data_IF_997668960840
#
_entry.id   IF_997668960840
#
_cell.length_a   1.000
_cell.length_b   1.000
_cell.length_c   1.000
_cell.angle_alpha   90.00
_cell.angle_beta   90.00
_cell.angle_gamma   90.00
#
_symmetry.space_group_name_H-M   'P 1'
#
loop_
_entity.id
_entity.type
_entity.pdbx_description
1 polymer ?
#
# COMPACT_ATOMS: atom_id res chain seq x y z
N UNK A 1 -15.62 -7.59 -16.95
CA UNK A 1 -15.85 -8.12 -16.34
C UNK A 1 -16.95 -7.57 -15.03
N UNK A 2 -18.24 -7.90 -14.47
CA UNK A 2 -18.43 -7.48 -13.45
C UNK A 2 -18.51 -8.93 -12.77
N UNK A 3 -18.63 -8.65 -11.15
CA UNK A 3 -19.03 -10.03 -10.61
C UNK A 3 -19.42 -9.98 -9.37
N UNK A 4 -20.42 -10.73 -8.44
CA UNK A 4 -21.14 -10.40 -7.52
C UNK A 4 -20.76 -10.58 -6.34
N UNK A 5 -19.51 -10.84 -5.94
CA UNK A 5 -18.57 -10.68 -4.74
C UNK A 5 -17.21 -10.93 -5.39
N UNK A 6 -16.17 -10.98 -4.18
CA UNK A 6 -14.70 -10.79 -4.04
C UNK A 6 -14.67 -12.30 -4.04
N UNK A 7 -15.61 -13.28 -3.56
CA UNK A 7 -14.92 -14.67 -3.76
C UNK A 7 -15.37 -14.77 -5.08
N UNK A 8 -16.13 -14.46 -5.89
CA UNK A 8 -16.08 -14.56 -7.25
C UNK A 8 -15.20 -14.60 -7.92
N UNK A 9 -14.59 -13.39 -7.78
CA UNK A 9 -13.10 -12.79 -8.44
C UNK A 9 -11.75 -13.51 -7.80
N UNK A 10 -11.76 -14.06 -6.84
CA UNK A 10 -10.89 -14.93 -6.03
C UNK A 10 -10.71 -16.62 -7.17
N UNK A 11 -12.16 -16.74 -7.70
CA UNK A 11 -11.67 -18.04 -7.53
C UNK A 11 -12.38 -18.17 -9.40
N UNK A 12 -12.07 -17.06 -9.89
CA UNK A 12 -11.67 -17.12 -10.91
C UNK A 12 -10.29 -17.29 -12.17
N UNK A 13 -10.40 -18.51 -12.62
CA UNK A 13 -9.05 -18.71 -13.17
C UNK A 13 -8.47 -17.59 -14.20
N UNK A 14 -9.38 -17.21 -14.61
CA UNK A 14 -8.70 -15.99 -15.63
C UNK A 14 -7.59 -14.44 -14.95
N UNK A 15 -8.01 -14.94 -13.83
CA UNK A 15 -7.49 -13.71 -13.31
C UNK A 15 -5.96 -14.41 -12.24
N UNK A 16 -5.02 -13.45 -12.54
CA UNK A 16 -3.79 -13.73 -12.73
C UNK A 16 -3.50 -13.09 -10.53
N UNK A 17 -3.77 -11.26 -10.58
CA UNK A 17 -3.28 -10.54 -9.97
C UNK A 17 -4.31 -9.71 -9.59
N UNK A 18 -4.54 -9.29 -8.33
CA UNK A 18 -5.77 -8.77 -7.73
C UNK A 18 -5.28 -6.91 -7.13
N UNK A 19 -5.90 -6.23 -7.46
CA UNK A 19 -5.81 -5.07 -7.07
C UNK A 19 -6.36 -4.61 -5.87
N UNK A 20 -6.06 -4.19 -5.02
CA UNK A 20 -6.85 -4.16 -3.29
C UNK A 20 -6.86 -2.94 -3.23
N UNK A 21 -7.63 -1.98 -3.43
CA UNK A 21 -8.10 -0.42 -3.01
C UNK A 21 -9.13 -0.30 -1.99
N UNK A 22 -9.32 -1.48 -1.06
CA UNK A 22 -10.18 -0.85 0.00
C UNK A 22 -9.71 -0.08 1.39
N UNK A 23 -10.91 0.09 2.29
CA UNK A 23 -10.16 0.58 3.44
C UNK A 23 -8.57 -0.07 3.59
N UNK A 24 -8.25 0.93 4.92
CA UNK A 24 -6.91 0.65 4.93
C UNK A 24 -6.76 -0.36 6.35
N UNK A 25 -8.00 -0.68 7.03
CA UNK A 25 -8.35 -1.80 8.11
C UNK A 25 -8.73 -3.12 7.15
N UNK A 26 -8.65 -3.30 5.59
CA UNK A 26 -9.19 -4.38 4.94
C UNK A 26 -8.38 -4.53 4.29
N UNK A 27 -7.08 -3.77 4.24
CA UNK A 27 -5.99 -4.75 3.64
C UNK A 27 -5.40 -6.00 3.76
N UNK A 28 -5.05 -5.98 4.78
CA UNK A 28 -4.26 -7.44 5.58
C UNK A 28 -5.00 -8.48 5.29
N UNK A 29 -6.73 -8.62 5.92
CA UNK A 29 -7.86 -9.43 5.76
C UNK A 29 -7.44 -9.91 4.48
N UNK A 30 -8.00 -8.83 3.13
CA UNK A 30 -8.32 -9.41 2.17
C UNK A 30 -6.77 -9.57 1.15
N UNK A 31 -5.75 -9.12 1.27
CA UNK A 31 -4.48 -9.19 0.87
C UNK A 31 -3.99 -10.58 1.49
N UNK A 32 -4.02 -11.09 2.49
CA UNK A 32 -4.17 -12.94 2.73
C UNK A 32 -5.27 -13.47 2.13
N UNK A 33 -6.03 -13.24 2.10
CA UNK A 33 -7.06 -14.08 1.04
C UNK A 33 -6.30 -14.22 -0.55
N UNK A 34 -6.57 -13.13 -1.03
CA UNK A 34 -6.02 -13.21 -2.52
C UNK A 34 -4.66 -13.89 -2.66
N UNK A 35 -3.84 -13.83 -1.89
CA UNK A 35 -2.68 -14.71 -1.67
C UNK A 35 -2.89 -16.42 -1.17
N UNK A 36 -4.06 -16.50 -0.31
CA UNK A 36 -4.44 -17.77 -0.15
C UNK A 36 -4.90 -18.62 -1.51
N UNK A 37 -5.71 -17.67 -2.38
CA UNK A 37 -6.11 -17.96 -3.18
C UNK A 37 -4.89 -18.11 -5.12
N UNK A 38 -4.08 -17.70 -4.43
CA UNK A 38 -2.84 -18.23 -5.21
C UNK A 38 -2.86 -17.02 -5.99
N UNK A 39 -3.31 -15.58 -5.92
CA UNK A 39 -3.23 -14.90 -7.25
C UNK A 39 -1.74 -13.34 -6.47
N UNK A 40 -1.27 -13.01 -7.44
CA UNK A 40 -0.58 -11.73 -7.27
C UNK A 40 -1.45 -10.63 -6.58
N UNK A 41 -0.63 -10.63 -5.69
CA UNK A 41 -1.34 -9.11 -4.54
C UNK A 41 -0.42 -7.42 -5.54
N UNK A 42 -1.60 -6.93 -5.63
CA UNK A 42 -1.36 -4.98 -5.81
C UNK A 42 -1.98 -4.87 -4.81
N UNK A 43 -1.23 -3.95 -3.69
CA UNK A 43 -2.47 -3.47 -2.11
C UNK A 43 -2.51 -1.98 -2.60
N UNK A 44 -2.83 -1.40 -2.27
CA UNK A 44 -3.00 0.09 -1.85
C UNK A 44 -2.62 0.76 -0.46
N UNK A 45 -1.57 1.04 -0.56
CA UNK A 45 -1.37 1.98 0.95
C UNK A 45 -2.31 2.48 1.88
N UNK A 46 -1.92 2.42 3.48
CA UNK A 46 -0.30 1.24 3.61
C UNK A 46 -0.85 -0.35 3.74
N UNK A 47 -0.34 -1.08 3.21
CA UNK A 47 -0.66 -2.57 3.06
C UNK A 47 -1.14 -3.74 3.96
N UNK A 48 -0.75 -2.99 5.08
CA UNK A 48 -1.83 -3.39 6.31
C UNK A 48 -2.03 -2.19 7.78
N UNK A 49 -2.63 -2.34 8.87
CA UNK A 49 -3.18 -1.61 9.87
C UNK A 49 -2.07 -1.17 10.41
N UNK A 50 -1.52 -2.15 10.68
CA UNK A 50 0.21 -2.53 11.88
C UNK A 50 1.00 -3.57 11.50
N UNK A 51 2.33 -3.47 12.27
CA UNK A 51 3.32 -4.04 11.96
C UNK A 51 3.20 -5.57 11.89
N UNK A 52 2.52 -5.76 13.03
CA UNK A 52 1.57 -7.11 12.93
C UNK A 52 1.15 -7.74 12.14
N UNK A 53 0.28 -7.15 11.53
CA UNK A 53 -0.81 -7.53 10.61
C UNK A 53 0.45 -7.71 9.47
N UNK A 54 1.21 -6.93 8.72
CA UNK A 54 2.03 -6.84 7.72
C UNK A 54 3.09 -7.71 7.80
N UNK A 55 3.05 -8.40 9.05
CA UNK A 55 3.92 -9.53 9.24
C UNK A 55 3.12 -10.73 8.64
N UNK A 56 1.73 -10.92 9.14
CA UNK A 56 0.97 -12.26 8.57
C UNK A 56 0.71 -12.08 7.38
N UNK A 57 0.50 -10.86 6.80
CA UNK A 57 0.38 -11.08 5.16
C UNK A 57 1.43 -11.47 4.20
N UNK A 58 2.52 -10.89 5.14
CA UNK A 58 4.49 -11.52 4.46
C UNK A 58 4.30 -12.57 4.64
N UNK A 59 3.77 -13.36 5.56
CA UNK A 59 4.04 -14.93 5.85
C UNK A 59 3.08 -15.96 5.05
N UNK A 60 1.62 -14.76 4.22
CA UNK A 60 0.74 -15.45 3.77
C UNK A 60 1.19 -15.72 2.66
N UNK A 61 2.02 -14.46 1.56
CA UNK A 61 2.34 -14.57 0.65
C UNK A 61 3.41 -15.41 0.23
N UNK A 62 4.34 -15.54 1.20
CA UNK A 62 6.02 -16.10 0.87
C UNK A 62 4.90 -17.43 1.22
N UNK A 63 3.74 -18.20 1.86
CA UNK A 63 3.37 -19.18 1.89
C UNK A 63 2.88 -19.99 0.57
N UNK A 64 2.16 -19.07 -0.06
CA UNK A 64 1.68 -19.13 -1.44
C UNK A 64 2.21 -19.32 -2.85
N UNK A 65 3.80 -18.28 -2.02
CA UNK A 65 4.63 -18.19 -3.55
C UNK A 65 4.26 -17.25 -4.45
N UNK A 66 3.13 -15.98 -4.34
CA UNK A 66 2.89 -15.22 -4.91
C UNK A 66 3.69 -14.30 -5.07
N UNK A 67 3.45 -13.32 -6.14
CA UNK A 67 4.00 -11.11 -5.82
C UNK A 67 3.24 -10.73 -5.25
N UNK A 68 3.78 -9.66 -4.09
CA UNK A 68 3.14 -8.98 -3.21
C UNK A 68 3.90 -7.70 -3.61
N UNK A 69 2.89 -6.62 -4.08
CA UNK A 69 3.66 -5.36 -4.40
C UNK A 69 2.37 -4.53 -3.54
N UNK A 70 3.09 -3.57 -2.56
CA UNK A 70 2.24 -2.07 -2.02
C UNK A 70 2.33 -1.13 -2.98
N UNK A 71 1.21 -0.49 -3.27
CA UNK A 71 1.23 0.70 -4.52
C UNK A 71 1.42 1.94 -4.44
N UNK A 72 3.03 2.44 -3.58
CA UNK A 72 3.09 3.66 -3.58
C UNK A 72 3.69 4.25 -4.69
N UNK A 73 3.31 4.66 -5.56
CA UNK A 73 3.46 4.86 -6.75
C UNK A 73 4.85 6.12 -7.23
N UNK A 74 5.04 6.87 -5.90
CA UNK A 74 5.89 7.89 -6.24
C UNK A 74 7.26 7.51 -6.47
N UNK A 75 7.57 5.91 -6.03
CA UNK A 75 9.53 5.58 -6.35
C UNK A 75 9.18 5.54 -7.61
N UNK A 76 8.48 5.32 -9.06
CA UNK A 76 8.33 5.15 -10.03
C UNK A 76 8.21 6.10 -10.55
N UNK A 77 8.22 7.44 -10.09
CA UNK A 77 8.14 8.78 -10.63
C UNK A 77 9.46 9.34 -11.10
N UNK A 78 9.78 9.68 -12.40
CA UNK A 78 10.98 9.94 -12.65
C UNK A 78 11.54 11.02 -11.85
N UNK A 79 11.02 11.87 -11.41
CA UNK A 79 11.67 13.09 -10.09
C UNK A 79 12.12 12.35 -9.09
N UNK A 80 11.31 11.47 -8.53
CA UNK A 80 11.63 10.89 -7.36
C UNK A 80 13.08 9.92 -7.43
N UNK A 81 13.32 9.44 -9.07
CA UNK A 81 14.62 8.34 -9.37
C UNK A 81 15.32 9.47 -9.53
N UNK A 82 15.29 10.51 -9.96
CA UNK A 82 16.18 11.60 -10.42
C UNK A 82 16.97 12.32 -9.48
N UNK A 83 16.07 12.47 -8.51
CA UNK A 83 16.04 13.07 -7.12
C UNK A 83 17.18 12.11 -6.49
N UNK A 84 17.17 11.10 -5.72
CA UNK A 84 17.83 9.61 -5.51
C UNK A 84 19.09 9.79 -6.54
N UNK A 85 19.14 9.68 -7.69
CA UNK A 85 20.36 9.60 -8.26
C UNK A 85 21.77 11.08 -8.28
N UNK A 86 21.26 12.20 -8.30
CA UNK A 86 21.69 13.24 -8.10
C UNK A 86 22.24 13.26 -6.29
N UNK A 87 21.27 12.92 -5.59
CA UNK A 87 21.71 12.43 -3.58
C UNK A 87 22.98 11.56 -4.00
N UNK A 88 22.66 10.43 -4.21
CA UNK A 88 23.59 9.27 -4.44
C UNK A 88 24.66 9.76 -5.56
N UNK A 89 25.21 10.59 -6.00
CA UNK A 89 26.07 11.33 -6.94
C UNK A 89 27.20 12.03 -5.88
N UNK A 90 26.48 12.49 -5.11
CA UNK A 90 26.89 13.77 -4.09
C UNK A 90 26.79 15.14 -4.30
N UNK A 91 25.58 15.27 -5.25
CA UNK A 91 25.75 16.59 -5.83
C UNK A 91 25.33 17.74 -4.85
N UNK A 92 25.05 17.01 -3.76
CA UNK A 92 24.35 18.06 -2.36
C UNK A 92 25.31 18.21 -1.05
N UNK A 93 26.24 16.95 -1.31
CA UNK A 93 27.12 16.58 -0.38
C UNK A 93 26.72 15.94 0.37
N UNK A 94 26.81 15.39 2.14
CA UNK A 94 26.13 14.78 3.16
C UNK A 94 24.83 15.27 3.22
N UNK A 95 23.85 13.97 3.25
CA UNK A 95 22.52 14.94 3.52
C UNK A 95 22.42 14.25 5.27
N UNK A 96 22.21 16.17 5.60
CA UNK A 96 22.28 16.34 6.96
C UNK A 96 20.78 16.30 7.53
N UNK A 97 19.32 16.68 7.21
CA UNK A 97 17.97 16.41 7.36
C UNK A 97 16.98 16.27 5.93
N UNK A 98 16.21 15.76 6.15
CA UNK A 98 14.84 15.70 5.34
C UNK A 98 14.07 15.91 5.60
N UNK A 99 12.99 16.62 4.75
CA UNK A 99 11.99 17.49 5.71
C UNK A 99 10.79 16.72 4.78
N UNK A 100 9.65 16.15 4.69
CA UNK A 100 8.30 15.67 3.78
C UNK A 100 6.96 15.90 4.53
N UNK A 101 6.81 17.48 4.38
CA UNK A 101 5.49 17.33 4.78
C UNK A 101 4.35 16.96 3.59
N UNK A 102 3.54 16.15 3.87
CA UNK A 102 2.58 15.47 3.11
C UNK A 102 1.01 16.59 3.91
N UNK A 103 0.33 17.73 3.10
CA UNK A 103 -0.84 18.27 3.41
C UNK A 103 -2.15 17.70 2.57
N UNK A 104 -3.05 17.87 2.98
CA UNK A 104 -4.00 17.57 1.66
C UNK A 104 -5.58 18.60 2.47
N UNK A 105 -6.04 19.26 1.94
CA UNK A 105 -7.36 19.78 1.72
C UNK A 105 -8.47 18.63 3.32
N UNK A 106 -9.02 19.57 3.97
CA UNK A 106 -10.00 18.40 4.55
C UNK A 106 -10.82 18.19 3.68
N UNK A 107 -11.23 16.34 3.70
CA UNK A 107 -12.31 15.88 2.65
C UNK A 107 -13.47 15.63 2.77
N UNK A 108 -13.56 16.23 4.03
CA UNK A 108 -14.84 16.55 4.90
C UNK A 108 -15.60 15.47 6.16
N UNK A 109 -16.25 15.59 6.77
CA UNK A 109 -16.76 14.46 8.02
C UNK A 109 -17.01 13.19 7.90
N UNK A 110 -17.61 12.78 6.43
CA UNK A 110 -18.16 11.34 6.00
C UNK A 110 -16.82 10.73 5.32
N UNK A 111 -15.68 11.43 5.73
CA UNK A 111 -14.10 10.38 4.96
C UNK A 111 -14.11 9.08 5.36
N UNK A 112 -13.27 8.01 5.06
CA UNK A 112 -13.43 7.02 5.43
C UNK A 112 -11.69 7.45 6.59
N UNK A 113 -11.16 8.61 6.53
CA UNK A 113 -9.87 8.59 7.11
C UNK A 113 -10.05 9.08 8.46
N UNK A 114 -11.66 9.48 9.02
CA UNK A 114 -12.01 9.62 10.30
C UNK A 114 -12.46 8.57 11.15
N UNK A 115 -12.35 7.76 10.62
CA UNK A 115 -13.36 6.03 10.91
C UNK A 115 -11.98 5.22 11.32
N UNK A 116 -11.42 5.17 12.80
CA UNK A 116 -10.49 4.51 13.32
C UNK A 116 -11.14 3.05 13.04
N UNK A 117 -12.27 2.31 13.02
CA UNK A 117 -12.69 1.36 12.98
C UNK A 117 -11.95 0.72 11.65
N UNK A 118 -11.94 1.64 10.78
CA UNK A 118 -11.55 1.22 9.20
C UNK A 118 -9.27 1.76 9.20
N UNK A 119 -9.04 1.46 10.34
CA UNK A 119 -7.67 2.00 10.62
C UNK A 119 -7.55 3.47 10.01
N UNK A 120 -7.88 4.74 9.93
CA UNK A 120 -8.36 5.88 9.73
C UNK A 120 -7.25 6.32 10.30
N UNK A 121 -7.28 7.61 9.93
CA UNK A 121 -6.52 8.69 10.77
C UNK A 121 -5.24 9.46 9.85
N UNK A 122 -4.96 10.10 9.48
CA UNK A 122 -3.51 11.27 8.93
C UNK A 122 -2.07 10.43 8.63
N UNK A 123 -1.66 9.81 9.75
CA UNK A 123 -0.84 8.92 9.69
C UNK A 123 -0.82 7.92 8.96
N UNK A 124 -1.82 7.07 8.97
CA UNK A 124 -2.56 6.16 8.10
C UNK A 124 -2.54 6.23 6.29
N UNK A 125 -2.84 7.29 6.51
CA UNK A 125 -3.31 7.46 4.76
C UNK A 125 -2.38 8.46 4.18
N UNK A 126 -1.74 9.88 4.34
CA UNK A 126 -0.90 10.66 4.38
C UNK A 126 0.65 10.46 4.72
N UNK A 127 0.81 9.87 6.49
CA UNK A 127 2.07 9.66 7.16
C UNK A 127 2.80 8.79 6.61
N UNK A 128 2.00 7.83 5.84
CA UNK A 128 2.83 6.55 4.72
C UNK A 128 3.64 6.89 3.69
N UNK A 129 3.22 8.07 3.30
CA UNK A 129 4.29 8.50 2.40
C UNK A 129 5.19 9.28 2.39
N UNK A 130 5.27 9.73 4.02
CA UNK A 130 6.32 10.38 4.37
C UNK A 130 7.10 9.80 5.29
N UNK A 131 6.48 8.46 5.57
CA UNK A 131 7.66 7.66 6.05
C UNK A 131 8.41 6.31 4.87
N UNK A 132 7.74 6.29 3.80
CA UNK A 132 8.00 5.31 3.03
C UNK A 132 9.19 6.03 2.21
N UNK A 133 9.49 7.21 2.11
CA UNK A 133 10.38 7.85 1.86
C UNK A 133 12.13 7.31 1.58
#
# INVERSE_FOLDING_TARGET
>A
RVVESYDALLADPEVEAVYNPLANGLHAPWNARIAAAGKHVLAEKPSAANAAEARDVADAVRAAGVVFMEAFHFPYHPLFQRTCELIGQGAIGEVRHIDVPLLMPDPGADDPRWRMDLAGGSTMDLGCYSLSC
#
